data_IF_415122642557
#
_entry.id   IF_415122642557
#
_cell.length_a   1.000
_cell.length_b   1.000
_cell.length_c   1.000
_cell.angle_alpha   90.00
_cell.angle_beta   90.00
_cell.angle_gamma   90.00
#
_symmetry.space_group_name_H-M   'P 1'
#
loop_
_entity.id
_entity.type
_entity.pdbx_description
1 polymer ?
#
# COMPACT_ATOMS: atom_id res chain seq x y z
N UNK A 1 -3.84 -17.23 34.23
CA UNK A 1 -2.62 -16.87 34.34
C UNK A 1 -2.85 -15.42 33.32
N UNK A 2 -2.37 -14.39 33.22
CA UNK A 2 -2.59 -13.79 32.69
C UNK A 2 -1.41 -12.70 31.77
N UNK A 3 -0.95 -12.03 31.01
CA UNK A 3 0.28 -11.34 30.68
C UNK A 3 0.82 -12.16 29.26
N UNK A 4 0.86 -11.75 28.21
CA UNK A 4 1.16 -10.04 28.04
C UNK A 4 0.28 -9.85 26.79
N UNK A 5 0.21 -8.87 26.97
CA UNK A 5 -0.29 -7.99 25.99
C UNK A 5 0.49 -7.24 25.04
N UNK A 6 1.38 -7.75 24.02
CA UNK A 6 2.43 -7.10 23.21
C UNK A 6 1.93 -5.31 22.82
N UNK A 7 1.90 -4.48 23.20
CA UNK A 7 1.31 -3.28 23.34
C UNK A 7 1.90 -3.34 21.61
N UNK A 8 0.80 -3.20 20.43
CA UNK A 8 1.31 -2.67 19.28
C UNK A 8 1.33 -1.44 19.08
N UNK A 9 2.19 -0.84 17.82
CA UNK A 9 2.56 0.58 17.80
C UNK A 9 1.73 1.50 17.49
N UNK A 10 0.98 2.20 18.54
CA UNK A 10 -0.24 3.02 18.92
C UNK A 10 -0.46 4.44 17.99
N UNK A 11 0.69 4.70 17.21
CA UNK A 11 0.38 5.22 15.98
C UNK A 11 1.50 5.54 14.35
N UNK A 12 0.44 6.04 14.04
CA UNK A 12 0.64 5.89 11.99
C UNK A 12 2.27 6.69 12.33
N UNK A 13 3.04 6.77 11.10
CA UNK A 13 4.07 7.73 10.95
C UNK A 13 3.68 8.59 10.42
N UNK A 14 3.60 10.02 10.73
CA UNK A 14 3.25 10.91 9.63
C UNK A 14 4.57 11.47 8.82
N UNK A 15 4.10 11.14 7.28
CA UNK A 15 5.03 11.94 6.46
C UNK A 15 6.17 11.18 6.01
N UNK A 16 6.23 10.02 6.15
CA UNK A 16 6.67 8.63 5.85
C UNK A 16 7.29 8.91 4.20
N UNK A 17 6.56 9.58 3.06
CA UNK A 17 7.27 9.78 1.66
C UNK A 17 7.93 11.12 1.87
N UNK A 18 7.35 12.24 2.67
CA UNK A 18 8.68 13.20 2.81
C UNK A 18 9.97 12.99 3.24
N UNK A 19 9.84 12.18 4.93
CA UNK A 19 11.33 11.76 4.36
C UNK A 19 12.04 11.48 3.87
N UNK A 20 11.74 10.26 3.11
CA UNK A 20 12.16 9.39 2.42
C UNK A 20 12.72 9.95 0.68
N UNK A 21 11.61 11.24 0.79
CA UNK A 21 12.27 11.44 -1.14
C UNK A 21 13.74 12.67 -0.74
N UNK A 22 14.42 12.72 -0.02
CA UNK A 22 15.53 13.43 0.27
C UNK A 22 16.60 12.42 -0.35
N UNK A 23 16.82 12.32 -1.58
CA UNK A 23 18.07 12.05 -2.05
C UNK A 23 18.68 11.32 -3.22
N UNK A 24 17.83 10.45 -3.78
CA UNK A 24 17.91 9.64 -4.80
C UNK A 24 17.42 9.73 -6.11
N UNK A 25 17.71 10.30 -7.98
CA UNK A 25 16.98 9.80 -8.26
C UNK A 25 15.99 10.58 -9.41
N UNK A 26 15.47 10.57 -10.80
CA UNK A 26 14.05 10.88 -10.97
C UNK A 26 12.80 10.33 -10.30
N UNK A 27 12.19 10.80 -9.49
CA UNK A 27 11.38 10.42 -8.42
C UNK A 27 9.27 10.65 -8.95
N UNK A 28 8.88 9.48 -9.25
CA UNK A 28 7.46 9.58 -9.36
C UNK A 28 7.27 8.74 -7.73
N UNK A 29 5.89 9.80 -7.51
CA UNK A 29 5.41 9.59 -6.03
C UNK A 29 4.17 10.11 -6.13
N UNK A 30 3.13 9.60 -4.93
CA UNK A 30 2.25 9.64 -4.56
C UNK A 30 2.10 11.27 -4.58
N UNK A 31 1.23 12.39 -4.52
CA UNK A 31 0.82 13.26 -4.97
C UNK A 31 1.15 13.85 -3.51
N UNK A 32 0.45 13.58 -2.27
CA UNK A 32 -0.09 13.72 -1.34
C UNK A 32 0.97 12.85 0.17
N UNK A 33 1.28 13.10 1.05
CA UNK A 33 1.78 12.60 2.20
C UNK A 33 0.62 11.71 2.76
N UNK A 34 0.39 10.26 3.21
CA UNK A 34 -0.37 10.25 4.00
C UNK A 34 0.81 8.92 5.04
N UNK A 35 0.03 8.36 6.02
CA UNK A 35 0.55 7.65 7.58
C UNK A 35 0.76 5.98 6.61
N UNK A 36 1.84 5.92 7.67
CA UNK A 36 2.02 4.06 7.70
C UNK A 36 0.62 3.66 8.41
N UNK A 37 -0.10 3.11 8.13
CA UNK A 37 -0.74 1.84 9.04
C UNK A 37 -0.32 0.55 8.95
N UNK A 38 0.29 -0.21 9.95
CA UNK A 38 0.26 -1.39 10.35
C UNK A 38 -0.28 -2.40 11.10
N UNK A 39 0.08 -3.84 11.41
CA UNK A 39 -0.63 -4.38 12.60
C UNK A 39 -0.37 -4.00 13.88
N UNK A 40 -1.81 -4.40 14.87
CA UNK A 40 -1.87 -3.49 16.13
C UNK A 40 -2.27 -2.24 16.51
N UNK A 41 -2.26 -1.17 15.05
CA UNK A 41 -2.91 0.07 14.74
C UNK A 41 -4.20 -0.19 15.60
N UNK A 42 -4.43 1.04 16.53
CA UNK A 42 -5.73 1.32 16.92
C UNK A 42 -6.06 0.18 18.32
N UNK A 43 -4.89 -0.85 18.26
CA UNK A 43 -4.87 -1.73 19.51
C UNK A 43 -5.93 -3.59 18.73
N UNK A 44 -5.98 -3.02 17.94
CA UNK A 44 -6.99 -3.91 17.13
C UNK A 44 -5.98 -5.65 16.56
N UNK A 45 -6.09 -6.54 17.24
CA UNK A 45 -5.53 -8.10 16.75
C UNK A 45 -5.93 -8.24 15.59
N UNK A 46 -5.05 -7.98 14.48
CA UNK A 46 -5.06 -7.83 12.88
C UNK A 46 -3.81 -8.85 12.57
N UNK A 47 -2.54 -9.88 13.18
CA UNK A 47 -2.07 -10.32 13.01
C UNK A 47 -2.35 -11.36 11.94
N UNK A 48 -1.54 -11.05 10.95
CA UNK A 48 -1.95 -12.75 9.80
C UNK A 48 -3.09 -12.45 9.10
N UNK A 49 -3.62 -11.66 9.25
CA UNK A 49 -5.14 -11.06 8.81
C UNK A 49 -5.44 -9.72 7.81
N UNK A 50 -5.39 -8.48 8.60
CA UNK A 50 -5.12 -7.40 8.24
C UNK A 50 -4.77 -6.58 7.86
N UNK A 51 -3.83 -7.07 6.67
CA UNK A 51 -2.66 -6.33 6.38
C UNK A 51 -3.13 -5.42 4.88
N UNK A 52 -4.23 -6.50 4.11
CA UNK A 52 -5.09 -5.60 3.27
C UNK A 52 -5.94 -4.43 3.58
N UNK A 53 -6.28 -4.69 4.76
CA UNK A 53 -7.14 -3.32 5.60
C UNK A 53 -6.09 -2.17 5.55
N UNK A 54 -4.88 -2.28 6.48
CA UNK A 54 -4.18 -1.56 6.45
C UNK A 54 -3.78 -1.13 5.60
N UNK A 55 -3.36 -1.24 4.13
CA UNK A 55 -3.44 -0.60 2.71
C UNK A 55 -4.27 -0.25 2.72
N UNK A 56 -5.22 -0.30 3.00
CA UNK A 56 -7.03 0.52 2.20
C UNK A 56 -7.09 1.97 3.29
N UNK A 57 -6.31 1.55 5.04
CA UNK A 57 -6.05 3.02 5.29
C UNK A 57 -5.48 3.65 5.23
N UNK A 58 -4.04 3.23 4.46
CA UNK A 58 -3.19 3.98 3.81
C UNK A 58 -3.68 4.96 2.65
N UNK A 59 -4.37 4.18 1.80
CA UNK A 59 -5.27 4.59 0.57
C UNK A 59 -6.00 5.86 1.20
N UNK A 60 -6.66 5.40 1.89
CA UNK A 60 -7.82 6.04 2.10
C UNK A 60 -7.23 7.21 2.73
N UNK A 61 -6.54 7.44 3.40
CA UNK A 61 -5.30 8.72 4.70
C UNK A 61 -4.59 9.48 2.77
N UNK A 62 -4.11 8.89 1.84
CA UNK A 62 -4.08 9.66 0.80
C UNK A 62 -4.83 10.33 0.33
N UNK A 63 -5.71 9.33 -0.40
CA UNK A 63 -7.11 10.03 -0.28
C UNK A 63 -7.66 11.04 0.25
N UNK A 64 -8.07 11.14 1.51
CA UNK A 64 -8.43 12.36 2.37
C UNK A 64 -7.46 13.25 2.56
N UNK A 65 -6.12 13.33 2.29
CA UNK A 65 -5.08 14.63 2.80
C UNK A 65 -5.19 15.42 1.43
N UNK A 66 -5.43 14.36 -0.10
CA UNK A 66 -5.30 15.13 -1.74
C UNK A 66 -6.58 16.04 -1.42
N UNK A 67 -7.68 15.52 -0.48
CA UNK A 67 -9.19 16.55 -0.89
C UNK A 67 -9.10 17.27 0.16
N UNK A 68 -8.13 17.91 1.58
CA UNK A 68 -7.85 18.29 2.53
C UNK A 68 -9.26 17.76 3.69
N UNK A 69 -9.75 16.66 3.80
CA UNK A 69 -10.31 15.85 4.44
C UNK A 69 -9.74 15.34 5.33
N UNK A 70 -8.87 15.23 5.66
CA UNK A 70 -8.03 14.32 6.57
C UNK A 70 -8.46 13.90 8.12
N UNK A 71 -8.72 13.03 8.15
CA UNK A 71 -9.68 13.24 9.80
C UNK A 71 -8.39 11.53 10.40
N UNK A 72 -9.57 11.49 11.59
CA UNK A 72 -9.19 9.79 12.39
C UNK A 72 -9.41 8.69 11.28
N UNK A 73 -7.94 8.06 10.88
CA UNK A 73 -7.99 7.48 9.88
C UNK A 73 -9.38 5.94 10.87
N UNK A 74 -10.45 5.68 10.05
CA UNK A 74 -11.44 4.42 9.62
C UNK A 74 -10.57 3.13 10.48
N UNK A 75 -11.24 2.54 11.69
CA UNK A 75 -11.00 1.30 12.75
C UNK A 75 -11.32 0.25 11.17
N UNK A 76 -10.63 -0.73 11.67
CA UNK A 76 -11.12 -2.15 10.26
C UNK A 76 -12.00 -2.61 10.45
N UNK A 77 -13.31 -2.32 11.21
CA UNK A 77 -14.39 -2.82 11.31
C UNK A 77 -15.37 -1.42 10.73
N UNK A 78 -15.18 -0.25 11.18
CA UNK A 78 -15.66 0.88 9.92
C UNK A 78 -15.23 0.54 8.55
N UNK A 79 -13.97 0.26 8.40
CA UNK A 79 -13.87 -0.21 6.90
C UNK A 79 -15.02 -1.56 6.44
N UNK A 80 -15.08 -2.48 7.45
CA UNK A 80 -16.12 -3.58 7.08
C UNK A 80 -17.55 -2.77 6.58
N UNK A 81 -17.94 -2.29 7.51
CA UNK A 81 -19.35 -1.99 7.82
C UNK A 81 -19.54 -1.10 6.12
N UNK A 82 -18.08 -0.16 6.00
CA UNK A 82 -18.64 0.73 4.74
C UNK A 82 -18.67 -0.21 3.84
N UNK A 83 -17.69 -1.11 3.50
CA UNK A 83 -17.68 -2.40 3.12
C UNK A 83 -19.06 -2.86 2.34
N UNK A 84 -19.73 -3.18 3.29
CA UNK A 84 -21.35 -4.28 3.73
C UNK A 84 -22.15 -3.24 2.22
N UNK A 85 -22.03 -1.88 2.99
CA UNK A 85 -22.83 -0.33 2.44
C UNK A 85 -22.77 -0.37 1.18
N UNK A 86 -21.81 -0.32 0.65
CA UNK A 86 -21.06 -0.35 -1.02
C UNK A 86 -21.57 -1.66 -1.91
N UNK A 87 -21.93 -3.05 -0.60
CA UNK A 87 -22.62 -4.08 -1.29
C UNK A 87 -21.22 -5.05 -1.95
N UNK A 88 -20.00 -5.08 -1.04
CA UNK A 88 -19.19 -5.63 -1.81
C UNK A 88 -19.05 -7.15 -0.57
N UNK A 89 -18.79 -6.59 0.72
CA UNK A 89 -19.25 -7.58 1.61
C UNK A 89 -20.58 -8.07 2.51
N UNK A 90 -20.64 -9.19 3.23
CA UNK A 90 -21.92 -9.51 3.51
C UNK A 90 -21.88 -8.97 4.85
N UNK A 91 -23.11 -8.94 5.66
CA UNK A 91 -23.41 -8.18 7.17
C UNK A 91 -22.01 -9.27 8.16
N UNK A 92 -22.34 -10.40 7.76
CA UNK A 92 -21.21 -11.74 8.70
C UNK A 92 -20.04 -11.46 8.26
N UNK A 93 -19.32 -10.33 7.62
CA UNK A 93 -18.17 -10.39 7.73
C UNK A 93 -17.74 -8.94 8.60
N UNK A 94 -18.92 -8.12 9.11
CA UNK A 94 -18.27 -7.22 10.16
C UNK A 94 -18.22 -7.53 11.54
N UNK A 95 -16.68 -7.46 11.57
CA UNK A 95 -15.99 -8.00 12.84
C UNK A 95 -15.27 -9.21 12.37
N UNK A 96 -15.29 -9.79 10.73
CA UNK A 96 -14.79 -11.26 11.06
C UNK A 96 -13.28 -10.94 10.82
N UNK A 97 -12.62 -11.99 10.42
CA UNK A 97 -11.00 -12.01 10.37
C UNK A 97 -10.78 -12.28 8.88
N UNK A 98 -11.85 -11.83 7.90
CA UNK A 98 -11.67 -12.24 6.72
C UNK A 98 -11.30 -11.27 6.10
N UNK A 99 -10.00 -11.83 5.02
CA UNK A 99 -9.46 -11.32 3.81
C UNK A 99 -10.16 -9.67 3.24
N UNK A 100 -9.60 -8.98 2.59
CA UNK A 100 -10.41 -8.37 1.49
C UNK A 100 -9.13 -8.31 0.75
N UNK A 101 -9.86 -8.59 -0.66
CA UNK A 101 -8.97 -8.53 -2.10
C UNK A 101 -8.73 -6.86 -2.27
N UNK A 102 -7.83 -6.38 -3.29
CA UNK A 102 -8.06 -5.04 -3.95
C UNK A 102 -8.70 -4.84 -4.49
N UNK A 103 -9.54 -5.57 -4.75
CA UNK A 103 -10.95 -5.11 -5.59
C UNK A 103 -11.94 -4.40 -4.20
N UNK A 104 -11.95 -5.29 -3.16
CA UNK A 104 -12.71 -4.26 -2.12
C UNK A 104 -12.56 -2.70 -1.70
N UNK A 105 -10.76 -2.46 -1.84
CA UNK A 105 -10.46 -1.52 -1.65
C UNK A 105 -10.63 -0.62 -2.68
N UNK A 106 -10.61 -1.27 -3.60
CA UNK A 106 -11.18 0.02 -5.09
C UNK A 106 -12.71 0.54 -4.78
N UNK A 107 -13.66 -0.53 -4.37
CA UNK A 107 -15.03 -0.29 -4.14
C UNK A 107 -15.09 1.14 -3.11
N UNK A 108 -14.35 0.70 -2.29
CA UNK A 108 -14.64 1.69 -0.89
C UNK A 108 -14.15 2.93 -1.28
N UNK A 109 -12.79 3.35 -1.99
CA UNK A 109 -12.36 4.70 -2.95
C UNK A 109 -13.42 4.96 -3.50
N UNK A 110 -14.09 4.31 -4.51
CA UNK A 110 -15.17 5.03 -5.41
C UNK A 110 -16.11 5.16 -4.60
N UNK A 111 -16.55 4.40 -3.84
CA UNK A 111 -17.70 5.36 -2.72
C UNK A 111 -17.42 6.56 -2.25
N UNK A 112 -16.41 6.51 -1.93
CA UNK A 112 -15.55 7.90 -0.69
C UNK A 112 -15.73 8.68 -1.84
N UNK A 113 -15.21 8.35 -3.13
CA UNK A 113 -14.97 9.90 -3.75
C UNK A 113 -16.17 10.57 -4.78
N UNK A 114 -17.23 9.75 -4.17
CA UNK A 114 -18.91 10.05 -5.26
C UNK A 114 -18.47 9.94 -6.52
N UNK A 115 -17.27 9.49 -6.69
CA UNK A 115 -16.71 9.22 -8.40
C UNK A 115 -17.08 7.30 -8.73
N UNK A 116 -18.34 7.14 -9.26
CA UNK A 116 -18.84 5.73 -9.83
C UNK A 116 -17.52 5.64 -10.36
N UNK A 117 -17.11 4.50 -10.49
CA UNK A 117 -15.89 4.00 -10.90
C UNK A 117 -14.82 4.31 -11.52
N UNK A 118 -14.55 5.91 -11.47
CA UNK A 118 -14.31 6.94 -12.62
C UNK A 118 -12.36 7.30 -12.28
N UNK A 119 -12.00 6.59 -10.82
CA UNK A 119 -10.80 6.61 -10.80
C UNK A 119 -10.32 5.48 -9.90
N UNK A 120 -10.00 4.56 -10.63
CA UNK A 120 -9.54 2.89 -9.73
C UNK A 120 -9.39 2.46 -11.31
N UNK A 121 -7.95 2.15 -11.57
CA UNK A 121 -7.16 1.79 -12.35
C UNK A 121 -7.23 0.27 -11.89
N UNK A 122 -8.33 -1.03 -12.31
CA UNK A 122 -7.56 -2.22 -12.21
C UNK A 122 -6.74 -2.82 -13.04
N UNK A 123 -5.47 -2.68 -13.05
CA UNK A 123 -4.37 -3.38 -13.64
C UNK A 123 -4.29 -4.49 -13.67
N UNK A 124 -4.92 -5.47 -13.74
CA UNK A 124 -4.79 -7.14 -13.95
C UNK A 124 -4.20 -6.98 -15.42
N UNK A 125 -2.97 -7.50 -15.03
CA UNK A 125 -2.28 -8.11 -16.27
C UNK A 125 -2.18 -9.30 -16.53
N UNK A 126 -3.71 -9.49 -17.07
CA UNK A 126 -4.60 -10.59 -17.84
C UNK A 126 -3.94 -10.58 -19.14
N UNK A 127 -2.67 -9.90 -19.75
CA UNK A 127 -1.83 -10.83 -21.12
C UNK A 127 -2.04 -12.36 -21.35
N UNK A 128 -2.12 -12.32 -22.55
CA UNK A 128 -1.40 -13.56 -22.67
C UNK A 128 -0.11 -14.11 -23.19
N UNK A 129 0.69 -13.13 -22.49
CA UNK A 129 2.25 -13.28 -22.98
C UNK A 129 3.07 -13.77 -21.87
N UNK A 130 4.30 -13.86 -21.94
CA UNK A 130 5.05 -14.53 -21.21
C UNK A 130 5.34 -13.60 -19.82
N UNK A 131 6.01 -14.30 -18.90
CA UNK A 131 6.13 -13.63 -17.54
C UNK A 131 7.06 -12.47 -17.56
N UNK A 132 7.84 -12.44 -18.66
CA UNK A 132 9.03 -11.26 -18.52
C UNK A 132 8.51 -9.93 -19.25
N UNK A 133 7.30 -9.81 -19.90
CA UNK A 133 6.94 -8.97 -21.07
C UNK A 133 5.73 -8.49 -19.94
N UNK A 134 4.95 -9.14 -19.12
CA UNK A 134 3.91 -8.51 -18.28
C UNK A 134 5.20 -7.78 -17.26
N UNK A 135 6.05 -8.66 -16.69
CA UNK A 135 6.54 -7.92 -15.70
C UNK A 135 7.17 -6.44 -16.37
N UNK A 136 7.81 -6.06 -17.69
CA UNK A 136 7.78 -5.13 -17.97
C UNK A 136 6.87 -3.99 -18.52
N UNK A 137 5.62 -4.41 -18.48
CA UNK A 137 4.28 -3.86 -18.93
C UNK A 137 4.24 -3.31 -17.34
N UNK A 138 4.25 -4.00 -16.52
CA UNK A 138 3.92 -3.44 -15.32
C UNK A 138 4.52 -2.47 -14.99
N UNK A 139 6.13 -2.85 -14.73
CA UNK A 139 7.14 -1.55 -15.29
C UNK A 139 6.89 -0.17 -15.58
N UNK A 140 6.17 -0.08 -16.57
CA UNK A 140 5.83 1.14 -17.63
C UNK A 140 4.92 1.63 -17.19
N UNK A 141 3.80 0.94 -16.62
CA UNK A 141 2.53 1.27 -16.60
C UNK A 141 2.74 2.00 -15.08
N UNK A 142 3.35 1.36 -14.00
CA UNK A 142 3.97 1.97 -12.58
C UNK A 142 4.53 3.17 -12.43
N UNK A 143 5.25 3.37 -13.69
CA UNK A 143 6.16 4.37 -13.84
C UNK A 143 4.98 5.53 -14.29
N UNK A 144 3.88 5.38 -14.91
CA UNK A 144 3.26 6.33 -16.11
C UNK A 144 2.11 6.83 -14.74
N UNK A 145 1.53 5.73 -14.24
CA UNK A 145 0.86 6.08 -12.93
C UNK A 145 1.56 6.81 -11.97
N UNK A 146 2.80 7.07 -11.38
CA UNK A 146 3.46 7.83 -10.45
C UNK A 146 3.54 9.09 -11.49
N UNK A 147 3.71 9.10 -12.65
CA UNK A 147 3.88 10.22 -13.73
C UNK A 147 2.43 11.21 -13.69
N UNK A 148 1.59 10.55 -13.86
CA UNK A 148 -0.38 11.15 -13.94
C UNK A 148 -0.96 11.13 -12.48
N UNK A 149 -1.83 10.03 -12.28
CA UNK A 149 -2.40 9.58 -10.92
C UNK A 149 -1.90 10.20 -9.96
N UNK A 150 -0.67 9.89 -9.51
CA UNK A 150 0.22 10.35 -8.08
C UNK A 150 -0.78 9.36 -7.13
N UNK A 151 -1.30 8.41 -7.10
CA UNK A 151 -1.76 7.98 -5.74
C UNK A 151 -1.07 6.74 -5.76
N UNK A 152 -0.73 5.79 -4.08
CA UNK A 152 -0.12 5.20 -3.80
C UNK A 152 -1.19 4.08 -4.56
N UNK A 153 -0.29 2.84 -4.60
CA UNK A 153 -0.97 1.52 -4.83
C UNK A 153 -0.68 0.35 -4.15
N UNK A 154 -1.77 0.07 -4.25
CA UNK A 154 -2.20 -1.06 -2.77
C UNK A 154 -1.60 -2.48 -4.06
N UNK A 155 -0.56 -3.27 -3.56
CA UNK A 155 -0.39 -4.70 -4.17
C UNK A 155 -0.54 -6.14 -3.31
N UNK A 156 -0.71 -6.93 -3.75
CA UNK A 156 -0.75 -8.40 -3.03
C UNK A 156 -0.23 -9.94 -3.69
N UNK A 157 -0.02 -10.58 -2.89
CA UNK A 157 0.38 -12.05 -3.78
C UNK A 157 -0.74 -13.20 -3.19
N UNK A 158 -1.78 -12.71 -2.54
CA UNK A 158 -3.13 -13.34 -2.14
C UNK A 158 -2.36 -14.16 -0.35
N UNK A 159 -1.30 -13.68 -0.03
CA UNK A 159 -1.33 -14.06 1.62
C UNK A 159 -0.64 -12.52 2.20
N UNK A 160 -0.61 -11.38 1.35
CA UNK A 160 0.37 -10.62 2.20
C UNK A 160 0.04 -9.24 1.07
N UNK A 161 -0.56 -8.02 1.36
CA UNK A 161 -0.76 -6.96 0.78
C UNK A 161 0.75 -5.76 1.25
N UNK A 162 0.65 -5.05 0.21
CA UNK A 162 1.30 -3.62 0.83
C UNK A 162 0.98 -2.27 -0.39
N UNK A 163 1.59 -1.64 -0.16
CA UNK A 163 1.52 -0.48 -0.55
C UNK A 163 2.88 0.20 -1.06
N UNK A 164 2.62 0.53 -2.70
CA UNK A 164 3.65 1.12 -3.28
C UNK A 164 3.68 2.53 -3.25
N UNK A 165 4.49 3.47 -2.64
CA UNK A 165 4.17 5.27 -2.34
C UNK A 165 5.04 5.74 -3.31
N UNK A 166 6.07 5.27 -4.17
CA UNK A 166 6.70 6.19 -4.92
C UNK A 166 7.62 4.93 -6.16
N UNK A 167 8.07 5.29 -7.22
CA UNK A 167 9.06 4.51 -8.17
C UNK A 167 9.93 5.54 -8.38
N UNK A 168 11.05 4.92 -8.39
CA UNK A 168 12.69 5.69 -9.47
C UNK A 168 13.15 4.82 -10.19
N UNK A 169 13.97 5.51 -11.11
CA UNK A 169 15.15 4.85 -12.63
C UNK A 169 16.23 4.93 -11.93
N UNK A 170 17.14 3.79 -12.13
CA UNK A 170 18.43 3.51 -11.94
C UNK A 170 19.42 4.79 -13.03
N UNK A 171 18.72 4.56 -14.25
CA UNK A 171 19.36 5.37 -15.13
C UNK A 171 17.77 5.91 -15.71
N UNK A 172 17.79 7.23 -16.31
CA UNK A 172 16.81 7.34 -16.85
C UNK A 172 16.69 7.59 -18.59
N UNK A 173 17.52 7.23 -18.68
CA UNK A 173 17.56 6.89 -20.05
C UNK A 173 17.42 5.70 -20.73
N UNK A 174 17.39 4.52 -19.83
CA UNK A 174 16.86 3.29 -19.90
C UNK A 174 15.49 2.68 -19.66
N UNK A 175 14.48 3.95 -19.61
CA UNK A 175 13.53 3.54 -19.18
C UNK A 175 12.57 2.78 -18.24
N UNK A 176 11.44 2.79 -17.83
CA UNK A 176 11.32 1.53 -16.64
C UNK A 176 10.97 0.14 -17.40
N UNK A 177 12.13 -0.53 -16.72
CA UNK A 177 12.62 -1.47 -16.68
C UNK A 177 12.12 -2.28 -15.66
N UNK A 178 12.11 -3.86 -15.56
CA UNK A 178 11.99 -4.55 -14.18
C UNK A 178 13.73 -4.14 -13.59
N UNK A 179 14.62 -4.19 -14.12
CA UNK A 179 15.98 -4.75 -13.45
C UNK A 179 16.67 -2.99 -13.65
N UNK A 180 15.94 -1.96 -14.11
CA UNK A 180 16.12 -0.59 -13.80
C UNK A 180 15.27 0.15 -12.89
N UNK A 181 14.42 -0.70 -12.08
CA UNK A 181 13.43 0.34 -11.73
C UNK A 181 13.28 -0.51 -9.86
N UNK A 182 13.19 0.84 -8.78
CA UNK A 182 13.46 0.49 -7.45
C UNK A 182 11.69 1.05 -7.22
N UNK A 183 11.18 0.83 -6.44
CA UNK A 183 10.01 0.84 -5.54
C UNK A 183 9.71 1.35 -4.21
N UNK A 184 9.23 2.04 -3.83
CA UNK A 184 9.09 2.58 -2.30
C UNK A 184 8.28 1.72 -1.44
N UNK A 185 8.29 0.65 -1.20
CA UNK A 185 7.40 -0.06 -0.42
C UNK A 185 7.05 -0.40 1.01
N UNK A 186 5.94 -0.02 1.30
CA UNK A 186 5.24 0.22 2.75
C UNK A 186 4.86 -1.23 3.34
N UNK A 187 5.13 -1.80 4.20
CA UNK A 187 4.97 -3.03 4.97
C UNK A 187 4.36 -2.56 6.31
N UNK A 188 2.59 -3.03 5.92
CA UNK A 188 1.54 -3.39 7.14
C UNK A 188 2.30 -4.30 7.75
N UNK A 189 3.36 -5.20 7.40
CA UNK A 189 3.05 -6.18 8.83
C UNK A 189 4.42 -6.63 9.69
N UNK A 190 4.98 -5.09 9.85
CA UNK A 190 5.77 -4.68 10.53
C UNK A 190 5.26 -4.44 12.23
N UNK A 191 5.87 -5.14 13.31
CA UNK A 191 5.83 -5.31 14.42
C UNK A 191 5.93 -4.27 15.09
N UNK A 192 6.93 -3.05 14.81
CA UNK A 192 7.39 -1.56 15.57
C UNK A 192 7.77 -1.02 14.56
N UNK A 193 7.41 -0.13 14.69
CA UNK A 193 7.51 1.33 13.77
C UNK A 193 9.13 1.82 13.97
N UNK A 194 9.42 2.41 13.17
CA UNK A 194 11.10 2.45 12.09
C UNK A 194 11.71 3.37 14.12
N UNK A 195 12.89 2.85 13.96
CA UNK A 195 13.87 3.61 15.26
C UNK A 195 14.90 4.16 14.53
N UNK A 196 15.60 4.79 15.67
CA UNK A 196 16.89 5.44 15.05
C UNK A 196 18.25 4.43 14.89
N UNK A 197 18.10 3.17 14.94
CA UNK A 197 18.53 2.39 14.44
C UNK A 197 18.02 1.59 13.01
N UNK A 198 16.97 1.70 12.42
CA UNK A 198 16.31 1.04 11.32
C UNK A 198 15.24 2.67 10.79
N UNK A 199 15.64 3.48 10.26
CA UNK A 199 14.98 4.48 10.07
C UNK A 199 14.52 4.29 8.54
N UNK A 200 13.19 5.43 8.50
CA UNK A 200 12.38 4.63 6.93
C UNK A 200 13.45 5.30 5.83
N UNK A 201 13.70 3.84 5.25
CA UNK A 201 14.31 4.10 3.69
C UNK A 201 15.39 2.55 4.19
N UNK A 202 15.86 2.37 5.62
CA UNK A 202 16.89 1.68 5.85
C UNK A 202 16.24 0.24 5.15
N UNK A 203 17.57 -0.99 4.78
CA UNK A 203 16.59 -1.92 4.46
C UNK A 203 16.00 -2.80 5.58
N UNK A 204 15.15 -3.64 5.23
CA UNK A 204 14.39 -4.25 6.53
C UNK A 204 13.62 -3.20 7.07
N UNK A 205 13.70 -1.94 7.27
CA UNK A 205 12.58 -1.12 7.43
C UNK A 205 11.23 -1.25 7.18
N UNK A 206 10.43 -0.42 7.66
CA UNK A 206 8.88 -0.58 7.56
C UNK A 206 8.66 0.08 6.18
N UNK A 207 9.38 1.24 5.82
CA UNK A 207 9.29 1.93 4.48
C UNK A 207 10.63 1.87 4.27
N UNK A 208 10.68 1.14 2.65
CA UNK A 208 12.03 0.37 2.12
C UNK A 208 12.04 0.91 1.04
N UNK A 209 13.33 0.95 -0.20
CA UNK A 209 13.20 1.33 -1.58
C UNK A 209 13.83 -0.62 -1.66
N UNK A 210 13.27 -1.16 -2.82
CA UNK A 210 13.35 -2.45 -2.74
C UNK A 210 13.69 -2.14 -4.68
N UNK A 211 14.86 -3.34 -5.15
CA UNK A 211 14.26 -3.66 -6.95
C UNK A 211 12.95 -4.09 -7.01
N UNK A 212 12.09 -3.40 -8.20
CA UNK A 212 11.13 -3.47 -8.61
C UNK A 212 10.93 -5.33 -8.71
N UNK A 213 11.70 -5.42 -9.81
CA UNK A 213 11.94 -7.09 -9.88
C UNK A 213 11.62 -7.99 -8.52
N UNK A 214 12.17 -7.53 -7.53
CA UNK A 214 12.86 -8.51 -6.27
C UNK A 214 11.26 -8.57 -5.50
N UNK A 215 10.26 -7.37 -5.70
CA UNK A 215 8.74 -7.47 -5.52
C UNK A 215 8.16 -8.52 -5.82
N UNK A 216 8.50 -8.50 -7.38
CA UNK A 216 7.25 -9.03 -8.02
C UNK A 216 7.79 -10.82 -8.82
N UNK A 217 8.77 -10.92 -8.43
CA UNK A 217 9.51 -12.45 -9.21
C UNK A 217 9.93 -12.92 -7.68
N UNK A 218 9.06 -13.93 -6.68
CA UNK A 218 9.81 -15.06 -5.98
C UNK A 218 10.79 -15.75 -6.87
N UNK A 219 12.30 -15.61 -6.18
CA UNK A 219 13.09 -16.74 -6.72
C UNK A 219 12.98 -18.20 -5.96
N UNK A 220 13.25 -18.58 -7.17
CA UNK A 220 12.44 -20.56 -6.98
C UNK A 220 13.40 -20.65 -5.61
N UNK A 221 13.05 -21.21 -4.31
CA UNK A 221 13.99 -21.74 -3.36
C UNK A 221 14.03 -22.85 -3.40
#
# INVERSE_FOLDING_TARGET
MAGAADGGPSGGIPGAIEALAAGLGVECRAASPFNLFAYGYGGQDDHGWGCAYRCLQMLADHAARHEGTAAAPASIRELQEHLVSVGVLSESQVGSRDWIEPSHARAFLAARAGLGERAVYEEILELNVDQEAKLAAFASLLWEHFGSAKSPVMIDDSIKAYVIGASRLKDVAAGPLPDNMQVLLFDPHVAALPTEEKPLGAAGSAVQWREFRGVFVKEAK
#
